data_IF_580517986789
#
_entry.id   IF_580517986789
#
_cell.length_a   1.000
_cell.length_b   1.000
_cell.length_c   1.000
_cell.angle_alpha   90.00
_cell.angle_beta   90.00
_cell.angle_gamma   90.00
#
_symmetry.space_group_name_H-M   'P 1'
#
loop_
_entity.id
_entity.type
_entity.pdbx_description
1 polymer ?
#
# COMPACT_ATOMS: atom_id res chain seq x y z
N UNK A 1 -11.46 3.13 20.98
CA UNK A 1 -10.82 3.69 19.98
C UNK A 1 -12.02 4.78 19.89
N UNK A 2 -11.66 6.37 19.94
CA UNK A 2 -12.85 7.39 19.60
C UNK A 2 -12.25 7.66 18.07
N UNK A 3 -13.43 7.31 17.04
CA UNK A 3 -12.93 7.66 15.97
C UNK A 3 -13.99 8.93 15.48
N UNK A 4 -13.26 10.09 15.78
CA UNK A 4 -13.87 11.46 15.68
C UNK A 4 -14.19 11.54 14.27
N UNK A 5 -15.37 11.83 13.11
CA UNK A 5 -15.65 12.64 11.90
C UNK A 5 -14.68 14.05 11.80
N UNK A 6 -13.32 14.15 10.90
CA UNK A 6 -13.10 15.02 11.17
C UNK A 6 -13.85 16.55 10.57
N UNK A 7 -14.85 16.30 9.97
CA UNK A 7 -15.70 17.34 9.21
C UNK A 7 -16.06 18.84 10.30
N UNK A 8 -15.58 18.71 11.43
CA UNK A 8 -15.71 20.02 12.89
C UNK A 8 -14.18 20.77 12.80
N UNK A 9 -12.96 19.91 12.51
CA UNK A 9 -11.99 20.59 12.68
C UNK A 9 -11.30 21.51 11.17
N UNK A 10 -11.33 21.33 10.16
CA UNK A 10 -11.41 22.32 9.25
C UNK A 10 -11.97 23.30 8.37
N UNK A 11 -12.17 24.86 9.57
CA UNK A 11 -12.74 25.89 9.07
C UNK A 11 -11.85 26.70 8.26
N UNK A 12 -10.74 26.53 8.15
CA UNK A 12 -9.46 27.26 7.87
C UNK A 12 -8.32 26.67 6.41
N UNK A 13 -8.70 25.64 5.84
CA UNK A 13 -8.27 25.47 4.77
C UNK A 13 -8.98 25.25 3.54
N UNK A 14 -8.42 25.64 2.51
CA UNK A 14 -9.63 25.22 1.57
C UNK A 14 -9.70 23.39 1.29
N UNK A 15 -10.64 23.34 0.95
CA UNK A 15 -11.28 21.84 0.49
C UNK A 15 -10.89 21.52 -0.31
N UNK A 16 -10.32 20.13 0.28
CA UNK A 16 -9.65 19.40 -0.93
C UNK A 16 -10.72 18.48 -1.23
N UNK A 17 -11.30 18.06 -3.00
CA UNK A 17 -12.06 17.48 -3.27
C UNK A 17 -12.20 15.86 -2.84
N UNK A 18 -12.32 15.75 -1.56
CA UNK A 18 -11.96 14.45 -0.90
C UNK A 18 -13.39 13.27 -1.19
N UNK A 19 -13.51 12.92 -2.36
CA UNK A 19 -14.89 11.95 -2.90
C UNK A 19 -14.75 11.00 -1.31
N UNK A 20 -13.64 10.63 -0.47
CA UNK A 20 -13.64 9.34 0.38
C UNK A 20 -13.89 9.99 1.84
N UNK A 21 -14.19 9.65 2.53
CA UNK A 21 -14.44 10.29 3.96
C UNK A 21 -12.78 10.15 5.14
N UNK A 22 -12.53 11.26 5.38
CA UNK A 22 -11.14 11.02 6.01
C UNK A 22 -11.49 11.21 7.73
N UNK A 23 -10.76 10.48 8.87
CA UNK A 23 -10.86 10.49 10.05
C UNK A 23 -10.18 10.47 10.78
N UNK A 24 -9.99 11.24 11.80
CA UNK A 24 -8.60 11.13 13.08
C UNK A 24 -8.57 10.59 13.47
N UNK A 25 -7.58 9.75 14.30
CA UNK A 25 -7.36 8.78 15.34
C UNK A 25 -6.31 9.35 16.19
N UNK A 26 -6.55 9.19 17.58
CA UNK A 26 -5.17 9.65 18.23
C UNK A 26 -4.53 8.50 18.60
N UNK A 27 -4.35 6.92 18.21
CA UNK A 27 -3.28 5.89 18.04
C UNK A 27 -3.88 5.43 16.54
N UNK A 28 -2.76 5.13 15.55
CA UNK A 28 -1.19 5.15 15.95
C UNK A 28 -0.63 6.51 15.01
N UNK A 29 0.03 6.83 16.24
CA UNK A 29 0.33 8.71 15.89
C UNK A 29 0.75 9.42 14.46
N UNK A 30 1.51 8.02 13.85
CA UNK A 30 2.34 8.30 12.31
C UNK A 30 2.02 7.57 11.16
N UNK A 31 0.29 7.33 11.62
CA UNK A 31 -0.53 6.85 10.29
C UNK A 31 -0.91 8.12 9.56
N UNK A 32 -0.66 7.46 7.91
CA UNK A 32 -2.04 7.83 6.89
C UNK A 32 -2.03 6.82 6.20
N UNK A 33 -2.93 6.06 6.27
CA UNK A 33 -3.70 5.09 5.47
C UNK A 33 -5.14 5.04 5.38
N UNK A 34 -4.93 4.28 3.61
CA UNK A 34 -6.22 3.98 3.11
C UNK A 34 -6.77 2.80 3.35
N UNK A 35 -8.09 2.38 4.55
CA UNK A 35 -8.78 1.51 4.69
C UNK A 35 -10.02 0.83 3.99
N UNK A 36 -10.09 -0.64 3.96
CA UNK A 36 -11.55 -0.84 3.61
C UNK A 36 -11.04 -0.96 1.74
N UNK A 37 -12.02 -1.89 1.07
CA UNK A 37 -12.07 -2.35 -0.28
C UNK A 37 -13.10 -1.53 -1.15
N UNK A 38 -14.30 -1.75 -0.75
CA UNK A 38 -15.32 -1.37 -1.82
C UNK A 38 -16.03 0.09 -0.78
N UNK A 39 -15.69 0.62 0.21
CA UNK A 39 -16.18 1.91 0.86
C UNK A 39 -14.88 2.55 1.61
N UNK A 40 -13.75 2.67 0.43
CA UNK A 40 -12.04 3.28 1.20
C UNK A 40 -12.70 4.16 2.12
N UNK A 41 -11.86 4.45 3.18
CA UNK A 41 -11.84 5.53 4.28
C UNK A 41 -10.28 6.04 4.58
N UNK A 42 -9.69 6.93 4.73
CA UNK A 42 -8.68 7.58 5.17
C UNK A 42 -8.80 7.73 6.67
N UNK A 43 -7.27 7.22 7.47
CA UNK A 43 -7.21 7.26 8.33
C UNK A 43 -5.93 8.07 8.87
N UNK A 44 -5.99 9.52 9.76
CA UNK A 44 -4.60 10.29 9.73
C UNK A 44 -4.35 9.70 11.35
N UNK A 45 -3.49 9.92 11.75
CA UNK A 45 -2.83 9.92 12.75
C UNK A 45 -2.25 11.25 13.49
N UNK A 46 -3.05 11.12 15.12
CA UNK A 46 -2.56 12.80 15.42
C UNK A 46 -1.33 13.33 15.01
N UNK A 47 -0.05 12.71 15.15
CA UNK A 47 0.81 13.22 15.34
C UNK A 47 1.42 13.44 13.68
N UNK A 48 1.19 12.71 12.55
CA UNK A 48 1.24 12.65 11.21
C UNK A 48 0.37 14.45 10.56
N UNK A 49 -0.55 14.32 11.68
CA UNK A 49 -1.52 15.92 11.22
C UNK A 49 -1.24 17.07 11.69
N UNK A 50 -0.16 16.90 12.65
CA UNK A 50 0.39 17.91 13.55
C UNK A 50 1.69 18.45 12.73
N UNK A 51 2.40 17.06 11.96
CA UNK A 51 3.82 17.26 11.57
C UNK A 51 3.85 17.76 10.21
N UNK A 52 2.77 17.46 9.44
CA UNK A 52 2.41 17.54 7.73
C UNK A 52 2.54 18.88 7.73
N UNK A 53 3.14 19.72 7.08
CA UNK A 53 2.35 21.19 6.05
C UNK A 53 1.30 20.95 5.44
N UNK A 54 0.45 21.56 4.78
CA UNK A 54 -0.72 21.73 4.34
C UNK A 54 -0.62 20.66 3.03
N UNK A 55 0.58 21.13 2.09
CA UNK A 55 0.93 20.66 0.82
C UNK A 55 1.58 19.36 0.94
N UNK A 56 2.16 19.17 1.99
CA UNK A 56 2.53 17.40 2.04
C UNK A 56 1.68 16.72 2.52
N UNK A 57 0.69 17.42 3.45
CA UNK A 57 -0.90 16.24 3.89
C UNK A 57 -1.48 16.70 2.61
N UNK A 58 -1.32 16.95 1.63
CA UNK A 58 -3.04 16.95 0.58
C UNK A 58 -1.83 15.76 -0.30
N UNK A 59 -0.28 16.27 -0.52
CA UNK A 59 0.69 15.05 -1.01
C UNK A 59 0.45 13.77 -0.46
N UNK A 60 0.09 13.91 0.98
CA UNK A 60 0.18 12.32 1.31
C UNK A 60 -1.78 11.65 1.30
N UNK A 61 -2.58 12.35 1.24
CA UNK A 61 -3.71 12.03 1.10
C UNK A 61 -3.78 11.52 -0.13
N UNK A 62 -3.52 11.89 -1.36
CA UNK A 62 -3.65 12.19 -2.84
C UNK A 62 -2.88 11.06 -3.16
N UNK A 63 -1.75 10.64 -2.25
CA UNK A 63 -0.83 9.06 -2.20
C UNK A 63 -2.08 7.87 -2.30
N UNK A 64 -2.83 8.13 -1.13
CA UNK A 64 -3.56 7.09 -0.19
C UNK A 64 -4.91 6.68 -0.87
N UNK A 65 -5.25 8.27 -1.69
CA UNK A 65 -6.82 7.93 -2.65
C UNK A 65 -5.93 6.98 -3.58
N UNK A 66 -4.57 7.10 -3.97
CA UNK A 66 -4.18 6.44 -5.40
C UNK A 66 -4.54 4.77 -5.06
N UNK A 67 -3.96 4.81 -3.60
CA UNK A 67 -4.35 3.35 -3.33
C UNK A 67 -5.71 2.39 -3.12
N UNK A 68 -6.39 3.62 -2.75
CA UNK A 68 -8.14 3.45 -2.95
C UNK A 68 -8.50 2.98 -4.76
N UNK A 69 -8.21 4.07 -5.15
CA UNK A 69 -8.51 4.11 -6.54
C UNK A 69 -8.17 3.00 -6.97
N UNK A 70 -6.97 2.29 -6.97
CA UNK A 70 -6.24 1.20 -7.59
C UNK A 70 -6.91 -0.05 -7.13
N UNK A 71 -7.82 0.00 -5.90
CA UNK A 71 -8.14 -1.35 -5.19
C UNK A 71 -6.71 -1.85 -4.79
N UNK A 72 -5.78 -1.18 -4.39
CA UNK A 72 -4.53 -2.27 -3.73
C UNK A 72 -5.11 -3.28 -2.22
N UNK A 73 -5.65 -2.88 -1.63
CA UNK A 73 -6.44 -3.79 -0.61
C UNK A 73 -7.12 -4.53 -1.10
N UNK A 74 -7.58 -4.37 -1.97
CA UNK A 74 -8.38 -5.86 -2.35
C UNK A 74 -7.24 -6.72 -3.26
N UNK A 75 -5.75 -6.51 -3.81
CA UNK A 75 -5.34 -6.97 -4.40
C UNK A 75 -4.02 -7.58 -3.45
N UNK A 76 -4.04 -6.87 -2.74
CA UNK A 76 -3.09 -7.52 -1.38
C UNK A 76 -4.02 -8.61 -0.51
N UNK A 77 -5.39 -8.31 -0.55
CA UNK A 77 -6.35 -9.54 0.00
C UNK A 77 -6.15 -10.75 -0.75
N UNK A 78 -5.76 -10.43 -2.32
CA UNK A 78 -6.02 -11.84 -2.90
C UNK A 78 -4.94 -12.11 -3.10
N UNK A 79 -3.35 -11.39 -3.11
CA UNK A 79 -2.14 -12.15 -2.41
C UNK A 79 -2.33 -13.17 -1.25
N UNK A 80 -2.48 -12.54 -0.11
CA UNK A 80 -2.44 -13.09 0.75
C UNK A 80 -3.35 -14.44 0.89
N UNK A 81 -4.80 -14.44 0.55
CA UNK A 81 -5.44 -15.34 0.52
C UNK A 81 -4.93 -16.54 -0.82
N UNK A 82 -4.69 -16.02 -1.96
CA UNK A 82 -3.39 -16.96 -2.82
C UNK A 82 -2.42 -17.23 -2.71
N UNK A 83 -1.91 -17.20 -1.39
CA UNK A 83 -0.16 -17.54 -1.33
C UNK A 83 0.17 -18.94 -0.49
N UNK A 84 1.34 -19.49 -1.54
CA UNK A 84 0.97 -20.82 -1.44
C UNK A 84 1.68 -21.27 -0.35
N UNK A 85 1.88 -22.74 0.47
CA UNK A 85 1.87 -23.00 1.27
C UNK A 85 3.34 -22.49 1.71
N UNK A 86 3.87 -22.35 3.02
CA UNK A 86 5.15 -22.36 3.75
C UNK A 86 6.02 -23.07 3.06
N UNK A 87 5.97 -24.13 2.62
CA UNK A 87 7.13 -24.66 2.02
C UNK A 87 7.54 -24.41 0.41
N UNK A 88 6.93 -24.35 -0.13
CA UNK A 88 6.82 -23.29 -1.65
C UNK A 88 7.20 -22.06 -1.60
N UNK A 89 8.52 -21.76 -1.06
CA UNK A 89 8.78 -20.44 -0.99
C UNK A 89 9.65 -19.67 -2.40
N UNK A 90 8.98 -20.46 -3.18
CA UNK A 90 9.55 -19.66 -4.70
C UNK A 90 8.94 -18.70 -4.89
N UNK A 91 7.71 -17.83 -4.37
CA UNK A 91 7.37 -16.92 -4.49
C UNK A 91 7.06 -15.68 -3.62
N UNK A 92 8.04 -16.41 -1.98
CA UNK A 92 8.00 -14.94 -1.70
C UNK A 92 8.23 -14.04 -1.87
N UNK A 93 9.24 -13.72 -2.79
CA UNK A 93 9.91 -12.15 -2.99
C UNK A 93 8.06 -11.68 -3.90
N UNK A 94 7.29 -12.26 -4.17
CA UNK A 94 6.22 -11.39 -5.25
C UNK A 94 5.13 -10.47 -4.54
N UNK A 95 5.20 -10.73 -3.18
CA UNK A 95 4.05 -10.02 -2.38
C UNK A 95 5.54 -8.49 -2.12
N UNK A 96 6.57 -8.88 -1.89
CA UNK A 96 7.61 -7.53 -1.47
C UNK A 96 7.73 -6.78 -2.69
N UNK A 97 8.10 -7.35 -4.26
CA UNK A 97 7.75 -6.58 -5.36
C UNK A 97 6.78 -5.95 -5.56
N UNK A 98 5.63 -6.43 -5.37
CA UNK A 98 4.35 -5.94 -5.85
C UNK A 98 4.42 -4.84 -5.14
N UNK A 99 4.32 -4.60 -3.60
CA UNK A 99 4.10 -3.53 -2.95
C UNK A 99 5.07 -2.54 -3.22
N UNK A 100 6.41 -3.03 -3.64
CA UNK A 100 7.30 -1.89 -3.81
C UNK A 100 7.03 -0.92 -5.41
N UNK A 101 6.50 -1.59 -6.27
CA UNK A 101 5.75 -1.36 -7.39
C UNK A 101 4.61 -0.35 -7.34
N UNK A 102 3.55 -0.85 -6.00
CA UNK A 102 2.54 -0.29 -5.80
C UNK A 102 2.50 1.18 -5.45
N UNK A 103 3.72 1.43 -4.68
CA UNK A 103 4.05 2.67 -4.38
C UNK A 103 4.64 3.20 -5.14
N UNK A 104 5.56 2.93 -6.13
CA UNK A 104 6.48 3.67 -6.87
C UNK A 104 5.11 4.42 -7.77
N UNK A 105 3.71 2.97 -7.95
CA UNK A 105 3.23 3.80 -9.17
C UNK A 105 1.74 4.79 -8.06
N UNK A 106 1.80 4.55 -6.54
CA UNK A 106 1.17 6.00 -6.47
C UNK A 106 1.76 7.09 -6.29
N UNK A 107 3.24 7.42 -6.11
CA UNK A 107 4.31 8.00 -6.47
C UNK A 107 4.07 9.18 -7.89
N UNK A 108 3.87 8.45 -8.43
CA UNK A 108 3.83 8.71 -9.97
C UNK A 108 2.05 9.08 -10.27
N UNK A 109 1.37 8.66 -10.10
CA UNK A 109 -0.05 9.04 -9.88
C UNK A 109 0.06 10.42 -9.33
N UNK A 110 0.58 10.52 -8.16
CA UNK A 110 -0.07 11.61 -7.16
C UNK A 110 0.95 13.10 -7.84
N UNK A 111 2.16 12.53 -8.63
CA UNK A 111 2.71 13.79 -9.39
C UNK A 111 2.00 14.01 -10.76
N UNK A 112 1.14 13.16 -11.50
CA UNK A 112 0.34 12.80 -12.65
C UNK A 112 -0.89 14.13 -12.31
N UNK A 113 -1.31 13.98 -11.39
CA UNK A 113 -2.37 15.04 -10.73
C UNK A 113 -1.99 16.05 -10.11
N UNK A 114 -1.05 16.54 -10.43
CA UNK A 114 -0.34 18.09 -10.14
C UNK A 114 0.17 18.59 -8.85
N UNK A 115 0.72 16.87 -8.02
CA UNK A 115 1.24 17.36 -6.48
C UNK A 115 2.76 17.59 -6.68
N UNK A 116 3.16 18.58 -6.22
CA UNK A 116 4.35 19.10 -6.37
C UNK A 116 5.30 17.52 -5.60
N UNK A 117 6.66 17.36 -6.24
CA UNK A 117 7.29 16.35 -5.89
C UNK A 117 7.68 16.76 -4.75
N UNK A 118 8.29 17.76 -4.48
CA UNK A 118 8.95 18.37 -3.34
C UNK A 118 7.95 17.93 -2.01
N UNK A 119 6.64 18.51 -1.93
CA UNK A 119 5.56 18.39 -0.87
C UNK A 119 5.80 16.63 -0.73
N UNK A 120 5.82 15.69 -1.78
CA UNK A 120 5.68 14.34 -1.79
C UNK A 120 6.54 13.95 -1.12
N UNK A 121 8.10 14.32 -1.58
CA UNK A 121 9.15 13.45 -0.82
C UNK A 121 9.29 14.00 0.89
N UNK A 122 9.31 15.64 0.98
CA UNK A 122 9.26 15.31 2.19
C UNK A 122 7.84 15.33 2.78
N UNK A 123 7.16 14.96 2.89
CA UNK A 123 5.86 14.38 2.97
C UNK A 123 6.42 12.60 3.47
N UNK A 124 7.01 12.04 2.54
CA UNK A 124 7.51 10.41 2.47
C UNK A 124 8.31 10.69 3.92
N UNK A 125 9.66 11.36 4.22
CA UNK A 125 10.44 11.25 4.91
C UNK A 125 10.05 11.81 6.12
N UNK A 126 9.16 13.04 6.64
CA UNK A 126 8.67 12.69 7.72
C UNK A 126 7.56 11.93 8.30
N UNK A 127 6.78 11.25 7.40
CA UNK A 127 6.17 10.38 8.06
C UNK A 127 6.75 8.90 8.33
N UNK A 128 8.05 8.47 7.51
CA UNK A 128 9.02 7.55 7.43
C UNK A 128 9.95 7.62 9.32
N UNK A 129 10.36 8.82 9.12
CA UNK A 129 10.65 9.18 10.51
C UNK A 129 10.19 9.25 11.91
N UNK A 130 8.72 9.87 11.45
CA UNK A 130 8.05 9.43 12.45
C UNK A 130 7.26 8.12 12.94
N UNK A 131 7.42 7.05 11.70
CA UNK A 131 7.07 5.93 11.86
C UNK A 131 8.33 5.05 12.95
N UNK A 132 9.56 5.64 12.23
CA UNK A 132 11.07 5.25 12.94
C UNK A 132 11.01 5.48 14.50
N UNK A 133 10.32 6.23 14.79
CA UNK A 133 10.15 6.72 16.28
C UNK A 133 9.42 6.16 16.92
N UNK A 134 8.40 5.77 16.39
CA UNK A 134 7.10 4.78 17.03
C UNK A 134 7.50 3.42 17.26
N UNK A 135 8.57 2.89 16.11
CA UNK A 135 8.74 1.67 16.58
C UNK A 135 9.31 1.52 17.50
N UNK A 136 10.16 2.30 18.04
CA UNK A 136 11.10 2.05 18.93
C UNK A 136 10.21 1.75 20.61
N UNK A 137 9.50 2.41 20.69
CA UNK A 137 7.93 2.78 21.63
C UNK A 137 7.22 1.54 21.91
N UNK A 138 7.25 0.98 20.53
CA UNK A 138 6.43 -0.89 20.25
C UNK A 138 6.86 -1.67 20.24
N UNK A 139 7.49 -2.32 20.94
CA UNK A 139 8.44 -3.35 20.96
C UNK A 139 7.19 -4.82 20.76
N UNK A 140 5.97 -4.57 21.69
CA UNK A 140 5.07 -5.70 22.42
C UNK A 140 3.51 -5.56 21.64
N UNK A 141 3.78 -5.45 20.34
CA UNK A 141 2.64 -5.85 19.46
C UNK A 141 3.30 -7.30 18.30
N UNK A 142 2.71 -8.69 18.25
CA UNK A 142 2.96 -9.39 17.90
C UNK A 142 2.19 -9.19 16.44
N UNK A 143 2.12 -8.21 15.55
CA UNK A 143 1.40 -8.16 13.59
C UNK A 143 2.63 -8.40 13.13
N UNK A 144 2.65 -9.52 12.22
CA UNK A 144 2.80 -9.95 11.22
C UNK A 144 2.05 -8.96 9.71
N UNK A 145 1.73 -7.92 9.99
CA UNK A 145 1.06 -6.25 9.28
C UNK A 145 2.32 -5.81 9.14
N UNK A 146 2.79 -5.30 10.19
CA UNK A 146 4.40 -4.65 9.61
C UNK A 146 5.11 -5.17 8.77
N UNK A 147 5.45 -5.60 7.82
CA UNK A 147 6.44 -6.12 6.83
C UNK A 147 7.58 -4.75 7.43
N UNK A 148 8.54 -5.23 7.90
CA UNK A 148 9.64 -4.12 7.86
C UNK A 148 9.73 -3.71 6.48
N UNK A 149 9.37 -2.52 6.83
CA UNK A 149 9.46 -1.58 5.69
C UNK A 149 11.37 -1.37 5.43
N UNK A 150 11.43 -2.07 4.14
CA UNK A 150 13.11 -2.17 4.21
C UNK A 150 13.58 -0.73 3.94
N UNK A 151 14.51 -0.32 4.68
CA UNK A 151 14.78 1.29 4.30
C UNK A 151 15.26 1.34 2.78
N UNK A 152 15.68 0.37 2.17
CA UNK A 152 16.08 0.36 0.49
C UNK A 152 14.35 1.15 -0.42
N UNK A 153 13.32 0.45 0.34
CA UNK A 153 12.13 1.12 -0.68
C UNK A 153 12.07 2.86 -0.39
N UNK A 154 12.00 2.99 0.73
CA UNK A 154 11.47 4.67 1.07
C UNK A 154 13.17 5.37 0.31
N UNK A 155 14.16 4.62 0.45
CA UNK A 155 15.40 5.05 -0.13
C UNK A 155 15.15 5.12 -1.80
N UNK A 156 14.48 4.50 -2.26
CA UNK A 156 14.30 4.05 -3.83
C UNK A 156 13.41 5.66 -4.23
N UNK A 157 12.38 5.48 -3.44
CA UNK A 157 11.23 6.55 -3.64
C UNK A 157 11.99 7.63 -3.49
N UNK A 158 12.96 8.35 -2.43
CA UNK A 158 13.02 9.52 -2.56
C UNK A 158 13.89 10.12 -3.50
N UNK A 159 15.19 8.74 -3.88
CA UNK A 159 15.84 9.39 -4.82
C UNK A 159 15.64 9.51 -6.37
N UNK A 160 13.95 8.41 -6.38
CA UNK A 160 13.59 9.11 -7.94
C UNK A 160 12.71 10.49 -7.57
N UNK A 161 12.11 10.89 -6.64
CA UNK A 161 11.60 12.53 -6.80
C UNK A 161 12.85 13.12 -6.42
N UNK A 162 14.11 13.32 -5.93
CA UNK A 162 15.03 13.68 -6.00
C UNK A 162 15.54 13.75 -7.78
N UNK A 163 15.27 12.91 -7.93
CA UNK A 163 15.89 13.13 -9.79
C UNK A 163 14.84 14.04 -10.75
N UNK A 164 13.65 13.68 -10.57
CA UNK A 164 12.16 14.32 -10.94
C UNK A 164 12.55 16.07 -10.70
N UNK A 165 13.10 16.32 -9.44
CA UNK A 165 13.15 17.79 -8.89
C UNK A 165 14.60 18.34 -9.55
N UNK A 166 15.34 17.65 -9.88
CA UNK A 166 16.79 17.66 -10.68
C UNK A 166 16.26 18.11 -12.18
N UNK A 167 15.25 17.80 -12.64
CA UNK A 167 14.62 17.33 -14.05
C UNK A 167 15.42 16.45 -14.53
N UNK A 168 15.61 15.60 -14.40
CA UNK A 168 16.21 14.23 -15.26
C UNK A 168 14.63 13.94 -15.99
N UNK A 169 15.30 14.12 -17.11
CA UNK A 169 13.76 13.85 -18.13
C UNK A 169 13.18 12.02 -17.54
N UNK A 170 11.81 12.75 -17.14
CA UNK A 170 10.88 11.19 -16.99
C UNK A 170 11.93 9.74 -16.94
N UNK A 171 12.51 8.96 -16.52
CA UNK A 171 11.98 7.72 -15.77
C UNK A 171 10.71 7.08 -16.00
N UNK A 172 10.39 7.01 -17.40
CA UNK A 172 9.15 6.35 -17.44
C UNK A 172 9.28 4.76 -17.60
N UNK A 173 8.99 4.08 -16.28
CA UNK A 173 9.06 2.83 -16.70
C UNK A 173 7.62 2.90 -17.53
N UNK A 174 7.68 2.31 -19.06
CA UNK A 174 6.25 1.91 -19.72
C UNK A 174 5.51 0.76 -19.29
N UNK A 175 4.60 0.97 -19.04
CA UNK A 175 4.06 -0.62 -17.82
C UNK A 175 3.63 -1.56 -19.44
N UNK A 176 4.34 -2.55 -19.46
CA UNK A 176 4.63 -3.38 -20.13
C UNK A 176 2.61 -4.55 -19.78
N UNK A 177 1.49 -3.55 -19.97
CA UNK A 177 0.46 -3.92 -20.16
C UNK A 177 -0.15 -4.50 -20.88
N UNK A 178 -0.02 -5.14 -21.92
CA UNK A 178 -0.26 -5.96 -22.60
C UNK A 178 0.18 -7.50 -22.78
N UNK A 179 1.52 -7.74 -22.34
CA UNK A 179 1.59 -9.21 -22.17
C UNK A 179 0.69 -9.40 -20.48
N UNK A 180 0.88 -9.31 -19.60
CA UNK A 180 -0.06 -9.32 -18.39
C UNK A 180 -1.76 -9.80 -18.56
N UNK A 181 -1.93 -9.07 -19.22
CA UNK A 181 -3.93 -9.01 -19.84
C UNK A 181 -3.95 -10.37 -20.38
N UNK A 182 -2.95 -11.08 -21.04
CA UNK A 182 -3.18 -12.29 -21.68
C UNK A 182 -2.42 -13.75 -20.45
N UNK A 183 -1.22 -13.54 -19.85
CA UNK A 183 -0.82 -14.67 -18.76
C UNK A 183 -1.81 -14.12 -17.68
N UNK A 184 -2.33 -13.63 -17.23
CA UNK A 184 -3.75 -13.82 -16.15
C UNK A 184 -4.76 -14.89 -16.13
N UNK A 185 -5.67 -14.75 -17.68
CA UNK A 185 -6.39 -15.81 -17.80
C UNK A 185 -6.27 -17.12 -17.64
N UNK A 186 -4.88 -17.08 -18.46
CA UNK A 186 -4.09 -18.54 -18.79
C UNK A 186 -3.85 -19.25 -17.62
N UNK A 187 -3.18 -18.35 -16.36
CA UNK A 187 -3.04 -18.53 -15.04
C UNK A 187 -3.94 -19.19 -14.73
N UNK A 188 -5.39 -18.55 -14.34
CA UNK A 188 -6.42 -18.51 -14.05
C UNK A 188 -7.46 -19.87 -14.57
N UNK A 189 -6.97 -20.15 -15.58
CA UNK A 189 -7.74 -21.28 -16.16
C UNK A 189 -6.58 -22.64 -15.88
N UNK A 190 -5.66 -22.34 -15.90
CA UNK A 190 -4.40 -23.66 -15.49
C UNK A 190 -4.74 -24.07 -13.73
N UNK A 191 -5.00 -23.14 -13.57
CA UNK A 191 -5.20 -23.06 -11.53
C UNK A 191 -6.84 -24.01 -11.65
N UNK A 192 -8.02 -23.19 -12.36
CA UNK A 192 -9.38 -23.89 -12.14
C UNK A 192 -9.11 -24.93 -12.82
N UNK A 193 -8.13 -25.88 -13.66
CA UNK A 193 -7.73 -26.95 -14.27
C UNK A 193 -7.59 -28.15 -13.05
N UNK A 194 -6.56 -27.73 -12.71
CA UNK A 194 -5.95 -28.15 -11.62
C UNK A 194 -6.36 -28.57 -10.59
N UNK A 195 -7.53 -27.53 -9.73
CA UNK A 195 -8.34 -27.79 -8.79
C UNK A 195 -8.50 -29.47 -9.09
N UNK A 196 -9.39 -30.00 -9.97
CA UNK A 196 -10.14 -30.91 -9.57
C UNK A 196 -9.68 -32.40 -9.57
N UNK A 197 -8.20 -32.06 -10.49
CA UNK A 197 -6.81 -33.49 -10.26
C UNK A 197 -6.37 -33.28 -8.87
N UNK A 198 -6.61 -32.35 -7.98
CA UNK A 198 -5.44 -32.39 -7.00
C UNK A 198 -6.46 -32.68 -5.65
N UNK A 199 -7.35 -32.58 -5.86
CA UNK A 199 -8.69 -33.01 -4.69
C UNK A 199 -8.62 -35.30 -4.79
N UNK A 200 -8.85 -35.59 -5.42
CA UNK A 200 -9.00 -37.03 -5.61
C UNK A 200 -7.66 -38.01 -4.86
N UNK A 201 -6.35 -36.82 -5.02
CA UNK A 201 -5.17 -37.33 -4.32
C UNK A 201 -4.87 -36.89 -2.95
N UNK A 202 -6.00 -35.78 -2.70
CA UNK A 202 -5.58 -35.53 -1.22
C UNK A 202 -6.70 -36.57 -0.04
N UNK A 203 -8.01 -36.71 -1.16
CA UNK A 203 -9.03 -37.74 -0.53
C UNK A 203 -7.95 -39.01 -0.52
N UNK A 204 -7.53 -39.71 -1.20
CA UNK A 204 -6.62 -40.87 -1.50
C UNK A 204 -5.54 -40.85 0.09
N UNK A 205 -5.05 -39.58 -0.11
CA UNK A 205 -3.96 -39.74 1.21
C UNK A 205 -4.46 -39.63 2.36
N UNK A 206 -5.22 -39.28 2.65
CA UNK A 206 -6.01 -39.24 4.19
C UNK A 206 -6.69 -40.42 3.91
N UNK A 207 -6.94 -41.23 2.96
CA UNK A 207 -8.02 -42.64 3.50
C UNK A 207 -6.37 -43.52 3.83
N UNK A 208 -5.53 -42.64 2.93
CA UNK A 208 -3.71 -44.08 3.27
C UNK A 208 -3.49 -43.52 4.86
N UNK A 209 -3.59 -42.59 5.19
CA UNK A 209 -3.43 -42.46 6.09
C UNK A 209 -4.17 -42.53 7.52
N UNK A 210 -5.61 -42.76 7.48
CA UNK A 210 -6.28 -43.42 8.46
C UNK A 210 -6.58 -45.25 8.83
N UNK A 211 -5.90 -45.87 7.56
CA UNK A 211 -5.55 -47.26 7.94
C UNK A 211 -4.48 -47.17 8.18
#
# INVERSE_FOLDING_TARGET
MCCAPLHRLWSRTKSLPVAVPVYRIENPEALIASIGILRPRILIGAKALSSLAPGELQAAICHELTHARLLDNLKELLLRVTRPPHWFRLFAFIDAAWRDGAELAADANALQQGIAALDLSSAIVKIGRLRLDSLEVSAVVACHLVSPGHSTALAIRVIRLNALLMGANSLHPRPHRRSLRILLPLLIIAYITCLPTALPMAHQLIELLVR
#
